data_IF_621892148727
#
_entry.id   IF_621892148727
#
_cell.length_a   1.000
_cell.length_b   1.000
_cell.length_c   1.000
_cell.angle_alpha   90.00
_cell.angle_beta   90.00
_cell.angle_gamma   90.00
#
_symmetry.space_group_name_H-M   'P 1'
#
loop_
_entity.id
_entity.type
_entity.pdbx_description
1 polymer ?
#
# COMPACT_ATOMS: atom_id res chain seq x y z
N UNK A 1 18.58 -26.91 5.55
CA UNK A 1 19.37 -26.25 5.02
C UNK A 1 19.62 -24.66 5.09
N UNK A 2 20.17 -24.51 5.00
CA UNK A 2 21.32 -22.78 5.22
C UNK A 2 20.21 -22.27 4.20
N UNK A 3 19.83 -21.92 3.25
CA UNK A 3 19.02 -21.19 2.20
C UNK A 3 17.38 -21.44 2.53
N UNK A 4 16.66 -22.48 3.06
CA UNK A 4 15.30 -23.40 3.31
C UNK A 4 15.19 -22.17 5.02
N UNK A 5 16.32 -21.87 5.64
CA UNK A 5 16.38 -20.78 7.18
C UNK A 5 16.30 -19.61 7.14
N UNK A 6 17.12 -19.18 5.71
CA UNK A 6 17.04 -17.47 5.44
C UNK A 6 15.99 -17.22 5.07
N UNK A 7 15.39 -18.26 3.63
CA UNK A 7 14.03 -17.73 3.23
C UNK A 7 12.48 -17.96 4.03
N UNK A 8 12.60 -18.57 5.19
CA UNK A 8 11.97 -18.30 5.99
C UNK A 8 12.33 -17.28 7.19
N UNK A 9 13.05 -17.13 7.13
CA UNK A 9 13.60 -15.39 8.27
C UNK A 9 13.11 -14.66 7.80
N UNK A 10 13.01 -14.28 6.12
CA UNK A 10 12.89 -13.69 5.09
C UNK A 10 10.88 -13.34 4.46
N UNK A 11 10.75 -14.93 4.67
CA UNK A 11 9.05 -14.77 4.52
C UNK A 11 8.31 -13.80 6.27
N UNK A 12 8.99 -14.49 7.17
CA UNK A 12 8.61 -14.22 8.26
C UNK A 12 8.43 -12.58 8.66
N UNK A 13 9.89 -11.90 8.17
CA UNK A 13 10.05 -10.27 8.17
C UNK A 13 9.06 -9.59 7.31
N UNK A 14 8.72 -10.44 5.97
CA UNK A 14 7.90 -9.88 5.39
C UNK A 14 6.77 -9.89 5.41
N UNK A 15 5.93 -10.81 6.33
CA UNK A 15 4.58 -11.00 6.55
C UNK A 15 4.55 -9.92 8.12
N UNK A 16 5.62 -9.75 8.93
CA UNK A 16 5.56 -8.69 9.77
C UNK A 16 5.11 -7.39 9.40
N UNK A 17 6.40 -7.03 8.49
CA UNK A 17 6.20 -5.46 7.94
C UNK A 17 4.68 -5.53 7.44
N UNK A 18 4.68 -6.11 6.61
CA UNK A 18 2.72 -6.47 6.03
C UNK A 18 1.97 -5.90 7.23
N UNK A 19 2.00 -6.58 8.24
CA UNK A 19 1.09 -6.70 9.25
C UNK A 19 1.10 -5.06 9.77
N UNK A 20 2.31 -4.41 10.48
CA UNK A 20 2.95 -3.24 10.35
C UNK A 20 2.12 -2.22 9.50
N UNK A 21 2.77 -2.52 8.39
CA UNK A 21 1.78 -1.78 7.16
C UNK A 21 0.57 -1.45 7.21
N UNK A 22 -0.39 -2.69 7.61
CA UNK A 22 -1.58 -2.47 7.89
C UNK A 22 -1.79 -1.48 9.24
N UNK A 23 -1.35 -2.09 9.99
CA UNK A 23 -1.94 -1.29 10.98
C UNK A 23 -1.46 0.49 11.23
N UNK A 24 -0.26 0.45 10.75
CA UNK A 24 0.31 1.83 10.23
C UNK A 24 -0.88 2.80 9.54
N UNK A 25 -1.66 1.91 8.21
CA UNK A 25 -2.36 2.85 7.45
C UNK A 25 -3.74 3.01 8.17
N UNK A 26 -4.29 1.78 9.01
CA UNK A 26 -5.51 2.05 9.71
C UNK A 26 -5.29 3.37 10.95
N UNK A 27 -4.09 3.46 11.32
CA UNK A 27 -4.14 4.75 12.07
C UNK A 27 -3.95 6.18 11.28
N UNK A 28 -2.82 5.93 9.93
CA UNK A 28 -3.43 7.11 8.83
C UNK A 28 -5.32 7.46 8.78
N UNK A 29 -5.76 6.08 8.55
CA UNK A 29 -7.24 6.39 8.29
C UNK A 29 -7.89 7.20 9.52
N UNK A 30 -7.27 6.99 10.85
CA UNK A 30 -8.08 7.46 11.77
C UNK A 30 -8.05 8.86 11.99
N UNK A 31 -6.03 9.25 11.55
CA UNK A 31 -5.88 10.91 11.59
C UNK A 31 -6.41 11.93 10.43
N UNK A 32 -6.92 11.14 9.70
CA UNK A 32 -7.53 11.69 8.63
C UNK A 32 -9.04 12.01 8.82
N UNK A 33 -9.77 11.17 9.55
CA UNK A 33 -11.04 11.13 10.27
C UNK A 33 -11.14 12.33 11.36
N UNK A 34 -10.03 12.67 11.67
CA UNK A 34 -9.77 13.67 12.94
C UNK A 34 -9.85 14.73 12.40
N UNK A 35 -9.03 15.32 11.34
CA UNK A 35 -8.65 16.11 10.68
C UNK A 35 -10.31 16.83 9.84
N UNK A 36 -10.90 15.69 9.01
CA UNK A 36 -12.16 15.84 8.43
C UNK A 36 -13.30 16.56 10.26
N UNK A 37 -13.34 15.72 10.75
CA UNK A 37 -14.15 16.21 12.06
C UNK A 37 -14.00 18.03 12.54
N UNK A 38 -12.33 17.90 12.38
CA UNK A 38 -11.97 19.78 12.95
C UNK A 38 -12.01 20.78 11.98
N UNK A 39 -12.10 20.48 10.13
CA UNK A 39 -12.73 20.92 9.31
C UNK A 39 -13.89 21.48 9.40
N UNK A 40 -14.99 20.58 9.35
CA UNK A 40 -16.31 20.63 9.78
C UNK A 40 -16.24 21.10 10.90
N UNK A 41 -15.87 20.90 11.85
CA UNK A 41 -16.28 22.02 13.38
C UNK A 41 -15.70 23.67 13.07
N UNK A 42 -14.68 23.76 12.61
CA UNK A 42 -14.00 24.81 12.14
C UNK A 42 -15.27 25.90 10.93
N UNK A 43 -15.58 24.74 9.73
CA UNK A 43 -16.67 25.24 8.80
C UNK A 43 -17.77 25.43 9.45
N UNK A 44 -18.42 24.99 10.56
CA UNK A 44 -19.51 25.50 11.33
C UNK A 44 -19.55 26.34 11.94
N UNK A 45 -18.05 27.27 12.35
CA UNK A 45 -18.16 28.36 13.67
C UNK A 45 -18.72 29.70 12.46
N UNK A 46 -19.53 30.76 12.71
CA UNK A 46 -20.07 31.57 12.55
C UNK A 46 -18.66 32.72 12.53
N UNK A 47 -18.80 33.33 11.13
CA UNK A 47 -17.68 34.36 11.61
C UNK A 47 -17.50 35.10 12.38
N UNK A 48 -18.73 35.38 13.21
CA UNK A 48 -18.51 36.30 14.40
C UNK A 48 -17.99 35.49 15.52
N UNK A 49 -17.95 34.04 15.20
CA UNK A 49 -17.17 33.02 16.11
C UNK A 49 -16.06 32.31 16.56
N UNK A 50 -15.47 33.46 14.90
CA UNK A 50 -14.31 32.97 14.61
C UNK A 50 -13.42 34.30 15.31
N UNK A 51 -12.45 34.38 16.48
CA UNK A 51 -12.21 34.97 17.02
C UNK A 51 -10.19 34.55 16.76
N UNK A 52 -9.61 35.57 16.74
CA UNK A 52 -8.20 35.16 16.78
C UNK A 52 -7.53 34.10 17.06
N UNK A 53 -8.31 34.07 18.74
CA UNK A 53 -7.47 32.73 18.91
C UNK A 53 -7.99 31.43 19.10
N UNK A 54 -9.39 31.59 18.76
CA UNK A 54 -10.22 30.21 17.95
C UNK A 54 -9.42 30.19 16.85
N UNK A 55 -9.12 30.46 15.58
CA UNK A 55 -8.17 30.89 14.51
C UNK A 55 -7.30 29.96 15.12
N UNK A 56 -6.09 30.59 15.61
CA UNK A 56 -4.95 29.74 16.21
C UNK A 56 -5.22 28.02 16.92
N UNK A 57 -6.03 28.36 17.45
CA UNK A 57 -6.48 26.89 18.22
C UNK A 57 -6.58 26.23 16.70
N UNK A 58 -7.76 26.44 16.37
CA UNK A 58 -7.84 25.52 14.87
C UNK A 58 -6.79 24.93 14.31
N UNK A 59 -5.77 26.17 13.86
CA UNK A 59 -4.70 26.20 12.98
C UNK A 59 -3.54 25.41 13.62
N UNK A 60 -3.49 25.28 14.84
CA UNK A 60 -2.81 24.08 15.65
C UNK A 60 -3.07 22.62 15.51
N UNK A 61 -4.28 22.55 15.86
CA UNK A 61 -4.72 21.04 15.67
C UNK A 61 -4.57 20.93 14.25
N UNK A 62 -5.18 21.16 13.41
CA UNK A 62 -5.02 21.16 11.76
C UNK A 62 -3.45 20.51 11.67
N UNK A 63 -2.70 21.64 12.18
CA UNK A 63 -1.14 21.69 11.55
C UNK A 63 -0.86 20.08 12.48
N UNK A 64 -1.03 20.02 13.85
CA UNK A 64 -0.74 18.58 14.77
C UNK A 64 -1.44 17.12 13.62
N UNK A 65 -2.71 17.60 13.14
CA UNK A 65 -3.14 16.53 12.72
C UNK A 65 -2.36 16.17 11.35
N UNK A 66 -2.07 16.98 10.46
CA UNK A 66 -1.36 16.86 9.26
C UNK A 66 0.18 16.01 9.32
N UNK A 67 0.85 17.21 10.29
CA UNK A 67 2.38 16.37 10.85
C UNK A 67 1.93 14.93 10.89
N UNK A 68 1.08 14.55 11.62
CA UNK A 68 1.14 12.85 12.62
C UNK A 68 0.44 12.19 10.74
N UNK A 69 -0.39 12.56 10.32
CA UNK A 69 -0.41 12.10 8.80
C UNK A 69 0.94 11.75 8.16
N UNK A 70 1.66 13.05 8.06
CA UNK A 70 2.95 12.77 7.38
C UNK A 70 3.75 12.13 7.85
N UNK A 71 3.58 12.00 9.31
CA UNK A 71 5.04 10.90 9.59
C UNK A 71 4.08 9.53 9.39
N UNK A 72 3.03 9.43 9.53
CA UNK A 72 2.56 7.88 9.45
C UNK A 72 2.93 7.41 8.39
N UNK A 73 2.68 8.27 6.64
CA UNK A 73 3.22 8.41 5.44
C UNK A 73 4.54 7.69 5.33
N UNK A 74 5.19 8.54 6.33
CA UNK A 74 6.55 8.31 6.15
C UNK A 74 6.92 6.75 6.52
N UNK A 75 6.36 6.61 7.91
CA UNK A 75 6.60 5.14 7.92
C UNK A 75 5.84 4.11 7.16
N UNK A 76 4.58 4.93 6.11
CA UNK A 76 4.43 3.70 5.73
C UNK A 76 5.59 3.45 4.05
N UNK A 77 5.80 4.43 3.53
CA UNK A 77 7.13 4.36 2.78
C UNK A 77 8.56 4.17 2.86
N UNK A 78 8.60 3.90 4.17
CA UNK A 78 10.11 2.89 4.80
C UNK A 78 9.58 1.69 4.88
N UNK A 79 8.22 1.41 5.20
CA UNK A 79 8.28 -0.26 5.57
C UNK A 79 8.14 -1.00 4.30
N UNK A 80 7.28 -0.17 3.34
CA UNK A 80 7.15 -0.81 1.48
C UNK A 80 8.53 -0.67 1.26
N UNK A 81 9.77 -0.02 1.28
CA UNK A 81 10.70 -0.19 0.74
C UNK A 81 11.44 -1.08 1.30
N UNK A 82 11.71 -2.01 2.55
CA UNK A 82 12.05 -2.70 3.49
C UNK A 82 11.41 -4.23 2.77
N UNK A 83 9.59 -4.27 2.71
CA UNK A 83 9.36 -5.10 1.56
C UNK A 83 9.77 -5.36 0.32
N UNK A 84 10.11 -4.42 -0.50
CA UNK A 84 10.32 -3.97 -1.66
C UNK A 84 11.93 -4.99 -1.73
N UNK A 85 12.59 -4.06 -0.93
CA UNK A 85 13.63 -4.92 -0.66
C UNK A 85 14.05 -6.12 -0.51
N UNK A 86 13.28 -7.20 0.50
CA UNK A 86 13.09 -8.31 0.77
C UNK A 86 12.52 -9.20 -0.36
N UNK A 87 11.50 -8.36 -1.50
CA UNK A 87 11.20 -9.16 -2.51
C UNK A 87 12.32 -9.41 -4.04
N UNK A 88 13.31 -8.24 -3.88
CA UNK A 88 13.91 -8.12 -4.59
C UNK A 88 15.29 -9.05 -4.30
N UNK A 89 15.40 -9.37 -3.20
CA UNK A 89 16.81 -10.11 -1.99
C UNK A 89 16.37 -11.50 -3.15
N UNK A 90 14.76 -11.94 -2.52
CA UNK A 90 14.03 -13.22 -2.33
C UNK A 90 13.57 -13.56 -3.95
N UNK A 91 13.78 -12.59 -4.69
CA UNK A 91 13.29 -12.91 -6.51
C UNK A 91 11.67 -13.11 -6.48
N UNK A 92 10.78 -12.24 -5.29
CA UNK A 92 9.44 -12.11 -5.15
C UNK A 92 8.81 -11.38 -5.78
N UNK A 93 9.28 -10.63 -6.33
CA UNK A 93 8.26 -9.23 -7.34
C UNK A 93 7.73 -10.38 -8.33
N UNK A 94 6.55 -9.47 -9.11
CA UNK A 94 5.82 -10.25 -9.83
C UNK A 94 6.54 -10.62 -11.31
N UNK A 95 7.35 -9.65 -11.53
CA UNK A 95 8.05 -10.23 -12.30
C UNK A 95 9.15 -11.79 -12.64
N UNK A 96 9.75 -11.71 -11.12
CA UNK A 96 10.35 -12.64 -10.80
C UNK A 96 9.55 -13.89 -10.75
N UNK A 97 8.66 -14.24 -9.84
CA UNK A 97 7.40 -14.98 -9.63
C UNK A 97 7.22 -15.39 -10.80
N UNK A 98 6.66 -14.28 -12.17
CA UNK A 98 6.74 -14.98 -13.69
C UNK A 98 7.80 -15.73 -13.90
N UNK A 99 8.87 -15.39 -13.70
CA UNK A 99 10.13 -15.94 -14.43
C UNK A 99 10.58 -17.29 -13.79
N UNK A 100 10.13 -17.35 -12.32
CA UNK A 100 10.70 -18.24 -11.42
C UNK A 100 9.33 -19.71 -12.05
N UNK A 101 8.09 -19.53 -12.84
CA UNK A 101 7.15 -20.37 -13.23
C UNK A 101 7.79 -21.24 -14.24
N UNK A 102 8.13 -22.73 -13.95
CA UNK A 102 8.59 -23.68 -14.99
C UNK A 102 7.52 -23.30 -16.25
N UNK A 103 9.18 -23.90 -17.06
CA UNK A 103 8.40 -23.16 -18.73
C UNK A 103 7.29 -24.27 -19.28
N UNK A 104 7.38 -25.49 -18.40
CA UNK A 104 6.04 -26.42 -19.18
C UNK A 104 4.66 -25.59 -18.98
N UNK A 105 4.44 -25.02 -17.33
CA UNK A 105 3.71 -24.38 -16.86
C UNK A 105 3.34 -23.06 -17.42
N UNK A 106 4.11 -22.13 -17.83
CA UNK A 106 4.33 -21.18 -18.58
C UNK A 106 3.89 -20.90 -19.78
N UNK A 107 4.16 -22.13 -20.63
CA UNK A 107 3.88 -22.65 -21.69
C UNK A 107 2.50 -22.94 -21.90
N UNK A 108 2.04 -23.72 -21.07
CA UNK A 108 0.58 -24.25 -21.04
C UNK A 108 -0.51 -23.51 -20.72
N UNK A 109 -0.12 -22.06 -19.73
CA UNK A 109 -0.70 -20.80 -20.38
C UNK A 109 -1.02 -20.28 -20.59
N UNK A 110 0.44 -19.96 -21.26
CA UNK A 110 0.77 -18.71 -22.44
C UNK A 110 0.21 -19.59 -24.18
N UNK A 111 -0.10 -20.89 -24.06
CA UNK A 111 -0.59 -21.70 -25.04
C UNK A 111 -2.15 -21.70 -25.41
N UNK A 112 -2.73 -21.69 -23.65
CA UNK A 112 -4.36 -21.52 -23.69
C UNK A 112 -4.76 -20.04 -24.14
N UNK A 113 -3.81 -19.01 -23.16
CA UNK A 113 -4.34 -17.36 -23.99
C UNK A 113 -4.29 -17.40 -25.17
N UNK A 114 -3.28 -17.33 -25.66
CA UNK A 114 -2.95 -17.65 -27.23
C UNK A 114 -4.34 -18.51 -28.28
N UNK A 115 -4.68 -19.44 -27.15
CA UNK A 115 -5.57 -20.23 -28.24
C UNK A 115 -7.03 -19.70 -28.57
N UNK A 116 -7.28 -19.26 -26.96
CA UNK A 116 -8.38 -18.43 -27.00
C UNK A 116 -8.55 -17.36 -27.45
N UNK A 117 -7.55 -16.42 -27.53
CA UNK A 117 -7.08 -15.25 -28.76
C UNK A 117 -7.79 -15.52 -30.00
N UNK A 118 -6.52 -16.51 -30.75
CA UNK A 118 -6.53 -16.78 -31.69
C UNK A 118 -7.90 -17.47 -32.10
N UNK A 119 -8.82 -18.34 -31.05
CA UNK A 119 -9.76 -19.16 -31.37
C UNK A 119 -10.64 -17.96 -31.53
N UNK A 120 -11.19 -17.00 -30.90
CA UNK A 120 -11.81 -15.67 -31.41
C UNK A 120 -11.99 -15.21 -32.67
N UNK A 121 -10.53 -15.19 -33.08
CA UNK A 121 -10.06 -14.98 -34.02
C UNK A 121 -10.69 -15.63 -35.39
N UNK A 122 -10.22 -17.20 -34.84
CA UNK A 122 -10.66 -18.15 -35.94
C UNK A 122 -12.45 -18.31 -36.17
N UNK A 123 -12.99 -18.58 -35.03
CA UNK A 123 -14.53 -18.07 -35.13
C UNK A 123 -14.88 -16.95 -36.10
N UNK A 124 -14.33 -16.14 -35.74
CA UNK A 124 -15.02 -14.46 -36.64
C UNK A 124 -14.60 -14.45 -38.16
N UNK A 125 -13.39 -15.90 -38.46
CA UNK A 125 -13.18 -16.25 -39.86
C UNK A 125 -13.88 -17.07 -40.70
N UNK A 126 -14.74 -17.75 -39.50
CA UNK A 126 -15.50 -19.07 -39.90
C UNK A 126 -16.89 -18.55 -40.08
#
# INVERSE_FOLDING_TARGET
QKNDALYGASINRYCELYSEVNAVKADAVTQRAVLSKIEIAFNNLSDEEITGDELMKFTKLMSGALAKIADLDKIIMQKRKMMSDIEKENGWTVLSAIRAIPKQAENSEDDALMKILQGGESSETV
#
